data_IF_371184682413
#
_entry.id   IF_371184682413
#
_cell.length_a   1.000
_cell.length_b   1.000
_cell.length_c   1.000
_cell.angle_alpha   90.00
_cell.angle_beta   90.00
_cell.angle_gamma   90.00
#
_symmetry.space_group_name_H-M   'P 1'
#
loop_
_entity.id
_entity.type
_entity.pdbx_description
1 polymer ?
#
# COMPACT_ATOMS: atom_id res chain seq x y z
N UNK A 1 -19.78 2.09 18.95
CA UNK A 1 -18.23 1.41 18.46
C UNK A 1 -18.47 0.57 17.99
N UNK A 2 -18.12 0.51 16.60
CA UNK A 2 -17.57 -0.94 16.02
C UNK A 2 -16.43 -0.80 16.47
N UNK A 3 -16.06 -2.48 16.27
CA UNK A 3 -14.93 -3.12 17.02
C UNK A 3 -13.75 -2.69 15.80
N UNK A 4 -12.20 -2.86 16.22
CA UNK A 4 -11.06 -2.63 14.82
C UNK A 4 -11.13 -3.82 14.07
N UNK A 5 -11.84 -5.19 14.30
CA UNK A 5 -12.44 -6.19 13.64
C UNK A 5 -12.90 -5.44 12.42
N UNK A 6 -14.28 -5.33 12.67
CA UNK A 6 -15.37 -4.26 11.66
C UNK A 6 -14.33 -3.40 10.59
N UNK A 7 -13.51 -2.50 11.56
CA UNK A 7 -13.48 -1.18 10.86
C UNK A 7 -12.05 -1.97 9.88
N UNK A 8 -11.50 -2.87 10.58
CA UNK A 8 -10.57 -3.33 9.49
C UNK A 8 -10.87 -4.24 8.33
N UNK A 9 -12.08 -5.02 8.63
CA UNK A 9 -13.00 -5.76 7.40
C UNK A 9 -13.25 -4.65 6.41
N UNK A 10 -13.76 -3.36 6.75
CA UNK A 10 -14.66 -2.54 5.69
C UNK A 10 -13.85 -1.92 5.39
N UNK A 11 -12.14 -1.61 5.41
CA UNK A 11 -11.02 -1.42 4.75
C UNK A 11 -10.63 -2.07 3.62
N UNK A 12 -10.58 -3.76 3.85
CA UNK A 12 -9.84 -4.91 3.35
C UNK A 12 -11.25 -5.15 2.37
N UNK A 13 -12.30 -4.52 2.36
CA UNK A 13 -13.64 -5.04 1.45
C UNK A 13 -13.46 -4.10 0.27
N UNK A 14 -13.53 -2.55 0.98
CA UNK A 14 -13.12 -1.45 -0.38
C UNK A 14 -12.37 -1.56 -1.14
N UNK A 15 -10.80 -1.48 -0.56
CA UNK A 15 -9.51 -2.05 -1.59
C UNK A 15 -9.62 -3.48 -1.81
N UNK A 16 -10.38 -4.83 -1.78
CA UNK A 16 -10.81 -5.84 -2.56
C UNK A 16 -11.88 -5.46 -3.83
N UNK A 17 -12.56 -4.90 -3.59
CA UNK A 17 -13.69 -3.81 -4.52
C UNK A 17 -13.09 -3.14 -5.18
N UNK A 18 -11.96 -2.36 -5.10
CA UNK A 18 -11.69 -0.96 -5.68
C UNK A 18 -10.15 -1.43 -7.07
N UNK A 19 -9.85 -2.75 -6.08
CA UNK A 19 -8.49 -3.51 -7.16
C UNK A 19 -8.73 -4.73 -7.60
N UNK A 20 -10.35 -5.20 -7.52
CA UNK A 20 -10.49 -6.10 -8.53
C UNK A 20 -10.42 -6.98 -9.26
N UNK A 21 -10.12 -6.17 -10.58
CA UNK A 21 -9.33 -6.40 -11.67
C UNK A 21 -8.23 -6.08 -12.07
N UNK A 22 -7.29 -5.38 -10.90
CA UNK A 22 -5.61 -5.39 -10.96
C UNK A 22 -5.26 -6.46 -10.24
N UNK A 23 -3.50 -6.47 -11.33
CA UNK A 23 -2.86 -7.43 -10.91
C UNK A 23 -1.71 -7.25 -10.37
N UNK A 24 -0.91 -8.14 -9.93
CA UNK A 24 0.65 -8.17 -9.47
C UNK A 24 1.27 -8.72 -10.87
N UNK A 25 2.46 -8.27 -11.03
CA UNK A 25 3.38 -8.15 -12.12
C UNK A 25 4.28 -9.14 -12.38
N UNK A 26 4.17 -9.81 -11.30
CA UNK A 26 4.45 -11.53 -11.13
C UNK A 26 4.25 -12.26 -12.16
N UNK A 27 4.94 -13.30 -12.45
CA UNK A 27 4.25 -14.29 -13.91
C UNK A 27 3.41 -14.88 -13.52
N UNK A 28 2.39 -15.28 -12.59
CA UNK A 28 1.03 -15.54 -12.02
C UNK A 28 0.30 -14.79 -12.53
N UNK A 29 0.30 -13.21 -12.51
CA UNK A 29 -0.56 -12.00 -12.24
C UNK A 29 -1.11 -12.45 -11.08
N UNK A 30 -0.96 -12.37 -9.57
CA UNK A 30 -1.42 -11.97 -9.10
C UNK A 30 -2.29 -10.75 -8.38
N UNK A 31 -3.69 -11.44 -7.38
CA UNK A 31 -4.26 -10.34 -7.44
C UNK A 31 -4.12 -9.50 -6.63
N UNK A 32 -4.23 -8.37 -7.13
CA UNK A 32 -3.55 -6.86 -6.83
C UNK A 32 -3.89 -6.31 -4.72
N UNK A 33 -5.17 -7.11 -4.76
CA UNK A 33 -5.62 -6.80 -2.83
C UNK A 33 -4.68 -7.76 -2.24
N UNK A 34 -3.95 -8.66 -2.72
CA UNK A 34 -2.98 -9.35 -1.67
C UNK A 34 -1.68 -8.56 -1.41
N UNK A 35 -0.95 -7.67 -2.01
CA UNK A 35 0.12 -6.36 -1.87
C UNK A 35 -0.70 -5.73 -0.42
N UNK A 36 -2.14 -4.65 -0.16
CA UNK A 36 -2.25 -4.03 0.65
C UNK A 36 -2.20 -4.94 2.14
N UNK A 37 -2.94 -6.32 1.75
CA UNK A 37 -3.16 -6.89 2.96
C UNK A 37 -1.48 -7.60 3.70
N UNK A 38 -0.93 -8.20 2.74
CA UNK A 38 0.49 -8.13 3.04
C UNK A 38 1.20 -6.88 3.76
N UNK A 39 0.95 -5.42 3.00
CA UNK A 39 1.56 -4.70 3.87
C UNK A 39 1.23 -4.39 5.66
N UNK A 40 -0.16 -4.19 5.58
CA UNK A 40 -1.05 -4.05 6.51
C UNK A 40 -0.80 -5.33 7.53
N UNK A 41 -0.52 -6.45 7.10
CA UNK A 41 0.03 -7.64 7.83
C UNK A 41 1.58 -7.36 8.16
N UNK A 42 2.23 -6.85 7.95
CA UNK A 42 3.66 -6.60 7.81
C UNK A 42 4.26 -5.57 9.15
N UNK A 43 2.96 -4.73 9.13
CA UNK A 43 2.74 -3.40 10.29
C UNK A 43 2.31 -4.16 11.33
N UNK A 44 1.09 -5.01 11.47
CA UNK A 44 0.96 -5.91 12.67
C UNK A 44 1.43 -6.52 12.96
N UNK A 45 2.43 -7.21 11.87
CA UNK A 45 3.01 -8.80 12.93
C UNK A 45 4.41 -8.64 13.12
N UNK A 46 5.23 -7.99 12.26
CA UNK A 46 6.46 -7.16 12.18
C UNK A 46 7.15 -6.17 12.81
N UNK A 47 6.34 -4.88 12.22
CA UNK A 47 6.95 -3.81 13.30
C UNK A 47 5.22 -3.38 14.75
N UNK A 48 4.91 -4.20 14.82
CA UNK A 48 3.85 -4.63 16.28
C UNK A 48 2.52 -3.13 16.14
N UNK A 49 2.28 -2.94 15.17
CA UNK A 49 1.46 -1.72 14.98
C UNK A 49 0.17 -2.38 15.65
N UNK A 50 -0.21 -1.63 16.10
CA UNK A 50 -1.99 -2.01 16.89
C UNK A 50 -2.76 -0.66 16.38
N UNK A 51 -2.20 0.06 15.48
CA UNK A 51 -3.18 1.71 15.10
C UNK A 51 -3.32 1.43 14.47
N UNK A 52 -5.18 1.31 14.57
CA UNK A 52 -6.48 0.64 13.67
C UNK A 52 -5.90 1.99 12.21
N UNK A 53 -5.85 2.88 12.67
CA UNK A 53 -5.93 4.21 11.40
C UNK A 53 -4.91 4.00 10.36
N UNK A 54 -3.58 3.60 10.99
CA UNK A 54 -2.44 3.47 10.01
C UNK A 54 -2.64 1.96 9.29
N UNK A 55 -3.45 0.42 10.20
CA UNK A 55 -3.08 -0.41 9.56
C UNK A 55 -4.91 -0.15 8.23
N UNK A 56 -5.66 0.79 8.70
CA UNK A 56 -6.65 0.86 7.22
C UNK A 56 -6.19 1.70 6.47
N UNK A 57 -4.94 2.97 6.68
CA UNK A 57 -4.46 3.37 5.49
C UNK A 57 -3.33 2.53 4.74
N UNK A 58 -2.90 1.85 5.39
CA UNK A 58 -2.31 0.23 5.19
C UNK A 58 -2.68 -0.53 3.57
N UNK A 59 -4.13 -0.84 4.13
CA UNK A 59 -4.64 -1.79 2.95
C UNK A 59 -5.65 -0.38 1.99
N UNK A 60 -5.42 0.90 2.05
CA UNK A 60 -5.77 1.64 1.15
C UNK A 60 -4.95 2.40 0.17
N UNK A 61 -3.90 2.52 0.53
CA UNK A 61 -2.61 3.20 0.56
C UNK A 61 -2.66 3.47 -1.13
N UNK A 62 -2.45 2.65 -1.67
CA UNK A 62 -2.84 2.61 -3.75
C UNK A 62 -3.92 2.76 -3.79
N UNK A 63 -5.31 2.79 -3.25
CA UNK A 63 -6.45 2.94 -3.83
C UNK A 63 -6.57 4.58 -4.84
N UNK A 64 -5.92 5.20 -4.28
CA UNK A 64 -6.37 6.87 -4.68
C UNK A 64 -5.28 6.88 -6.11
N UNK A 65 -4.22 5.87 -5.59
CA UNK A 65 -3.37 6.18 -6.93
C UNK A 65 -3.75 5.35 -7.93
N UNK A 66 -4.14 4.17 -7.66
CA UNK A 66 -4.22 2.95 -8.95
C UNK A 66 -5.90 2.72 -9.61
N UNK A 67 -6.65 3.38 -8.75
CA UNK A 67 -7.92 3.52 -9.10
C UNK A 67 -8.90 4.70 -9.28
N UNK A 68 -10.07 4.08 -9.13
CA UNK A 68 -11.46 5.63 -9.49
C UNK A 68 -11.15 6.15 -8.07
N UNK A 69 -10.97 5.73 -6.70
CA UNK A 69 -11.05 6.22 -5.42
C UNK A 69 -10.76 7.82 -5.34
N UNK A 70 -11.80 8.39 -4.79
CA UNK A 70 -10.99 9.94 -4.81
C UNK A 70 -10.58 10.37 -3.08
N UNK A 71 -9.75 10.97 -2.58
CA UNK A 71 -9.66 11.79 -0.98
C UNK A 71 -11.07 11.89 -0.20
N UNK A 72 -11.99 12.35 -1.38
CA UNK A 72 -13.30 13.19 -0.72
C UNK A 72 -14.35 11.34 -0.24
N UNK A 73 -14.00 10.26 -0.90
CA UNK A 73 -14.89 9.13 -0.92
C UNK A 73 -13.76 8.42 0.20
N UNK A 74 -12.33 8.56 0.16
CA UNK A 74 -11.76 8.25 1.66
C UNK A 74 -12.15 8.53 2.71
N UNK A 75 -12.67 10.26 2.78
CA UNK A 75 -13.19 10.69 3.80
C UNK A 75 -13.65 10.94 4.32
N UNK A 76 -15.11 10.54 3.58
CA UNK A 76 -16.69 10.22 3.71
C UNK A 76 -16.82 8.97 4.82
N UNK A 77 -16.01 7.86 4.26
CA UNK A 77 -16.12 6.55 4.65
C UNK A 77 -15.18 5.86 5.61
N UNK A 78 -14.19 6.71 6.05
CA UNK A 78 -12.94 6.34 6.77
C UNK A 78 -12.26 7.26 7.80
N UNK A 79 -12.36 8.59 7.42
CA UNK A 79 -12.43 9.76 7.99
C UNK A 79 -11.27 10.20 7.56
N UNK A 80 -10.82 11.71 8.32
CA UNK A 80 -9.85 12.75 8.50
C UNK A 80 -8.38 11.78 8.39
N UNK A 81 -8.86 11.12 9.43
CA UNK A 81 -7.05 10.73 9.57
C UNK A 81 -6.49 9.50 8.90
N UNK A 82 -7.44 8.36 8.45
CA UNK A 82 -7.16 7.81 7.05
C UNK A 82 -6.55 8.31 6.25
N UNK A 83 -7.74 8.99 5.49
CA UNK A 83 -7.40 9.79 4.30
C UNK A 83 -6.01 10.83 4.70
N UNK A 84 -5.69 11.17 5.63
CA UNK A 84 -4.35 11.91 5.80
C UNK A 84 -3.28 11.10 5.54
N UNK A 85 -3.19 10.33 5.91
CA UNK A 85 -2.29 9.07 5.92
C UNK A 85 -1.64 8.65 4.53
N UNK A 86 -3.08 7.83 3.90
CA UNK A 86 -3.01 7.82 2.27
C UNK A 86 -2.73 8.91 1.50
N UNK A 87 -2.93 10.27 1.70
CA UNK A 87 -2.55 11.14 1.03
C UNK A 87 -0.81 11.55 1.02
N UNK A 88 -0.54 11.31 2.65
CA UNK A 88 0.86 11.37 2.82
C UNK A 88 1.76 10.40 1.39
N UNK A 89 0.86 9.37 1.18
CA UNK A 89 1.91 8.28 0.67
C UNK A 89 1.29 7.57 -0.77
N UNK A 90 0.23 8.60 -1.23
CA UNK A 90 0.06 8.95 -2.94
C UNK A 90 1.16 9.72 -3.37
N UNK A 91 1.47 9.16 -5.08
CA UNK A 91 2.26 9.82 -5.95
C UNK A 91 1.15 10.68 -6.58
N UNK A 92 2.01 11.68 -7.16
CA UNK A 92 1.02 12.74 -8.39
C UNK A 92 1.21 11.34 -9.79
N UNK A 93 0.60 10.74 -10.19
CA UNK A 93 0.56 10.08 -11.41
C UNK A 93 0.15 10.74 -12.50
N UNK A 94 0.23 12.22 -12.70
CA UNK A 94 0.61 13.04 -13.92
C UNK A 94 2.30 13.15 -14.11
N UNK A 95 2.51 13.04 -13.21
CA UNK A 95 4.19 12.98 -13.13
C UNK A 95 5.00 11.93 -13.86
N UNK A 96 5.94 11.98 -15.17
CA UNK A 96 6.15 10.78 -14.84
C UNK A 96 7.58 10.11 -14.40
N UNK A 97 7.37 8.23 -14.25
CA UNK A 97 7.76 7.73 -13.35
C UNK A 97 8.92 7.98 -12.50
N UNK A 98 9.84 8.68 -13.49
CA UNK A 98 11.33 8.80 -12.76
C UNK A 98 11.51 10.13 -11.61
N UNK A 99 10.61 11.20 -12.23
CA UNK A 99 10.36 12.41 -11.16
C UNK A 99 9.64 12.18 -9.93
N UNK A 100 8.25 10.86 -10.37
CA UNK A 100 7.74 10.32 -8.71
C UNK A 100 9.09 9.46 -7.93
N UNK A 101 9.59 8.48 -8.60
CA UNK A 101 10.83 7.98 -7.42
C UNK A 101 11.35 9.50 -6.98
N UNK A 102 11.69 10.13 -7.43
CA UNK A 102 12.89 11.18 -7.09
C UNK A 102 12.10 11.83 -6.08
N UNK A 103 11.23 12.30 -6.07
CA UNK A 103 9.90 12.86 -5.08
C UNK A 103 9.79 12.22 -4.05
N UNK A 104 9.50 10.49 -4.31
CA UNK A 104 9.30 9.88 -3.18
C UNK A 104 10.72 10.00 -1.98
N UNK A 105 12.03 10.21 -2.99
CA UNK A 105 12.97 9.85 -1.67
C UNK A 105 13.47 11.28 -1.39
N UNK A 106 12.97 12.22 -2.21
CA UNK A 106 12.82 14.00 -1.28
C UNK A 106 12.14 14.08 -0.48
N UNK A 107 10.91 13.50 -0.35
CA UNK A 107 10.31 13.86 0.42
C UNK A 107 9.81 12.86 1.72
N UNK A 108 10.91 11.75 1.58
CA UNK A 108 10.58 11.24 2.82
C UNK A 108 10.93 11.31 4.11
N UNK A 109 12.10 12.04 4.32
CA UNK A 109 12.36 13.12 5.20
C UNK A 109 10.99 13.68 6.20
N UNK A 110 10.45 14.03 5.23
CA UNK A 110 9.12 15.69 5.62
C UNK A 110 7.89 14.50 5.78
N UNK A 111 7.86 13.03 5.85
CA UNK A 111 6.97 12.06 5.98
C UNK A 111 6.47 12.22 7.31
N UNK A 112 5.12 12.29 7.67
CA UNK A 112 4.69 11.94 9.33
C UNK A 112 5.11 10.72 9.60
N UNK A 113 5.63 10.20 10.77
CA UNK A 113 6.23 8.70 11.45
C UNK A 113 5.40 7.71 11.09
N UNK A 114 3.77 7.65 10.99
CA UNK A 114 3.09 6.88 10.84
C UNK A 114 2.70 6.72 8.93
N UNK A 115 2.89 7.28 8.16
CA UNK A 115 3.41 7.33 6.69
C UNK A 115 4.76 6.82 6.74
N UNK A 116 5.41 7.26 7.26
CA UNK A 116 7.51 6.37 7.05
C UNK A 116 6.65 4.82 7.64
N UNK A 117 6.62 4.48 8.36
CA UNK A 117 6.31 3.23 8.79
C UNK A 117 5.25 2.71 7.55
N UNK A 118 4.14 3.04 6.82
CA UNK A 118 3.65 2.74 5.55
C UNK A 118 4.51 2.31 4.65
N UNK A 119 5.66 3.64 4.50
CA UNK A 119 6.23 3.37 3.26
C UNK A 119 7.11 2.09 3.20
N UNK A 120 8.05 2.23 4.89
CA UNK A 120 8.55 1.17 4.94
C UNK A 120 7.94 -0.42 4.90
N UNK A 121 6.81 -0.58 5.34
CA UNK A 121 6.22 -1.87 5.15
C UNK A 121 6.07 -2.04 3.29
N UNK A 122 5.06 -1.34 2.70
CA UNK A 122 5.05 -1.25 1.54
C UNK A 122 6.79 -1.36 0.51
N UNK A 123 7.70 -0.63 0.89
CA UNK A 123 8.98 -1.36 0.56
C UNK A 123 9.53 -2.54 0.41
N UNK A 124 9.39 -2.64 2.10
CA UNK A 124 10.08 -4.65 2.39
C UNK A 124 9.12 -5.26 1.68
N UNK A 125 7.47 -5.25 1.17
CA UNK A 125 6.61 -5.94 0.65
C UNK A 125 7.29 -6.16 -1.24
N UNK A 126 7.51 -5.03 -1.40
CA UNK A 126 7.61 -4.89 -3.03
C UNK A 126 9.48 -5.42 -3.45
N UNK A 127 10.19 -5.58 -2.11
CA UNK A 127 11.57 -5.79 -2.30
C UNK A 127 11.28 -7.91 -2.25
N UNK A 128 10.57 -7.94 -0.81
CA UNK A 128 10.17 -9.46 -0.71
C UNK A 128 9.58 -10.49 -1.85
N UNK A 129 8.85 -9.60 -3.05
CA UNK A 129 8.11 -10.11 -4.15
C UNK A 129 9.23 -10.09 -5.21
N UNK A 130 10.18 -8.76 -5.24
CA UNK A 130 11.08 -9.14 -6.35
C UNK A 130 11.97 -10.15 -6.23
N UNK A 131 12.39 -10.51 -4.75
CA UNK A 131 13.60 -11.44 -4.95
C UNK A 131 13.07 -12.66 -4.23
N UNK A 132 11.45 -13.24 -4.22
CA UNK A 132 11.17 -14.41 -4.51
C UNK A 132 10.81 -14.63 -6.14
N UNK A 133 10.31 -13.13 -6.61
CA UNK A 133 9.53 -13.97 -8.12
C UNK A 133 9.39 -12.32 -8.98
N UNK A 134 10.85 -11.81 -9.33
CA UNK A 134 11.31 -11.03 -10.44
C UNK A 134 10.12 -10.66 -11.34
N UNK A 135 9.97 -9.03 -11.19
CA UNK A 135 9.26 -9.07 -12.76
C UNK A 135 9.63 -9.48 -13.77
N UNK A 136 8.05 -10.27 -14.73
CA UNK A 136 8.44 -10.16 -16.03
C UNK A 136 9.37 -9.00 -16.76
N UNK A 137 10.49 -9.68 -17.49
CA UNK A 137 11.05 -8.63 -18.32
C UNK A 137 12.21 -8.03 -17.98
N UNK A 138 12.47 -8.33 -16.51
CA UNK A 138 13.64 -7.38 -16.02
C UNK A 138 14.96 -7.93 -15.84
N UNK A 139 15.40 -8.95 -16.18
CA UNK A 139 16.54 -9.86 -16.11
C UNK A 139 16.84 -10.21 -14.97
N UNK A 140 16.46 -9.78 -13.99
CA UNK A 140 16.87 -9.87 -12.83
C UNK A 140 16.35 -11.64 -12.45
N UNK A 141 17.64 -12.04 -12.00
CA UNK A 141 17.37 -14.06 -12.13
C UNK A 141 16.36 -14.43 -10.76
N UNK A 142 16.22 -15.17 -10.32
CA UNK A 142 15.33 -15.90 -9.49
C UNK A 142 16.49 -15.96 -8.36
N UNK A 143 16.43 -15.59 -7.14
CA UNK A 143 16.94 -15.49 -5.99
C UNK A 143 16.17 -16.92 -5.33
N UNK A 144 16.83 -18.25 -5.88
CA UNK A 144 16.68 -19.75 -5.68
C UNK A 144 16.74 -19.58 -4.09
N UNK A 145 15.78 -19.60 -3.27
CA UNK A 145 15.84 -19.69 -1.96
C UNK A 145 16.91 -19.71 -1.00
N UNK A 146 16.72 -19.00 -0.22
CA UNK A 146 16.99 -18.47 1.57
C UNK A 146 16.40 -19.73 2.43
#
# INVERSE_FOLDING_TARGET
MDSDAARLLDAAEFAAQKHREQRRKDPEGTPFINHPIAVARILACEAGVTDIELLQAALLHDTVEDTDTTFAELEARFGSAVTGLVREVTDDKELPRAERKRLQVERAPGRSPRAKLLQLADKLHNLRDIARCPPAGTGIPKLLHL
#
